data_IF_630571332165
#
_entry.id   IF_630571332165
#
_cell.length_a   1.000
_cell.length_b   1.000
_cell.length_c   1.000
_cell.angle_alpha   90.00
_cell.angle_beta   90.00
_cell.angle_gamma   90.00
#
_symmetry.space_group_name_H-M   'P 1'
#
loop_
_entity.id
_entity.type
_entity.pdbx_description
1 polymer ?
#
# COMPACT_ATOMS: atom_id res chain seq x y z
N UNK A 1 -25.95 -9.29 37.45
CA UNK A 1 -25.91 -8.04 37.48
C UNK A 1 -24.41 -7.33 36.47
N UNK A 2 -24.56 -7.97 35.16
CA UNK A 2 -23.04 -7.74 34.25
C UNK A 2 -22.93 -6.61 33.44
N UNK A 3 -23.94 -5.46 33.70
CA UNK A 3 -24.16 -4.51 32.86
C UNK A 3 -22.95 -2.86 32.86
N UNK A 4 -22.91 -3.11 34.39
CA UNK A 4 -21.58 -2.04 34.63
C UNK A 4 -20.68 -1.64 34.08
N UNK A 5 -19.79 -3.04 33.94
CA UNK A 5 -18.53 -2.03 33.32
C UNK A 5 -18.60 -1.89 31.93
N UNK A 6 -19.14 -2.25 31.02
CA UNK A 6 -19.75 -1.89 29.83
C UNK A 6 -20.18 -0.11 29.66
N UNK A 7 -21.08 -0.09 30.46
CA UNK A 7 -21.30 1.09 30.62
C UNK A 7 -20.09 2.67 30.83
N UNK A 8 -19.72 1.78 31.93
CA UNK A 8 -18.36 2.75 32.60
C UNK A 8 -17.24 3.05 31.71
N UNK A 9 -17.09 2.09 30.60
CA UNK A 9 -16.06 1.99 29.49
C UNK A 9 -16.52 3.16 27.89
N UNK A 10 -17.98 3.25 27.61
CA UNK A 10 -18.62 3.82 26.61
C UNK A 10 -18.44 5.92 26.79
N UNK A 11 -18.72 6.05 28.77
CA UNK A 11 -17.93 7.51 28.88
C UNK A 11 -16.65 8.01 28.59
N UNK A 12 -15.98 7.21 28.29
CA UNK A 12 -13.76 7.20 28.36
C UNK A 12 -13.79 7.43 27.42
N UNK A 13 -14.33 7.29 26.33
CA UNK A 13 -14.57 7.51 25.01
C UNK A 13 -14.94 9.01 23.76
N UNK A 14 -15.85 9.38 25.06
CA UNK A 14 -16.48 10.46 24.76
C UNK A 14 -15.48 11.64 24.47
N UNK A 15 -15.70 12.63 23.42
CA UNK A 15 -14.81 13.51 23.12
C UNK A 15 -14.65 14.62 24.71
N UNK A 16 -15.91 14.79 25.05
CA UNK A 16 -15.77 15.72 26.40
C UNK A 16 -14.87 14.96 27.54
N UNK A 17 -14.97 13.52 27.85
CA UNK A 17 -14.06 13.01 28.62
C UNK A 17 -12.47 13.23 28.33
N UNK A 18 -12.17 12.71 26.88
CA UNK A 18 -10.99 13.20 26.51
C UNK A 18 -10.68 14.48 26.68
N UNK A 19 -10.93 15.19 26.54
CA UNK A 19 -10.62 16.91 26.56
C UNK A 19 -10.53 16.97 28.48
N UNK A 20 -11.48 16.71 29.25
CA UNK A 20 -11.41 16.51 30.49
C UNK A 20 -10.02 15.90 30.96
N UNK A 21 -10.02 14.49 31.00
CA UNK A 21 -8.30 13.91 30.87
C UNK A 21 -7.25 14.82 30.67
N UNK A 22 -7.78 15.47 29.31
CA UNK A 22 -6.49 15.88 29.26
C UNK A 22 -6.18 17.32 29.72
N UNK A 23 -7.35 18.02 30.36
CA UNK A 23 -6.95 19.37 30.98
C UNK A 23 -6.36 18.87 32.96
N UNK A 24 -7.24 17.62 32.87
CA UNK A 24 -6.58 16.94 34.52
C UNK A 24 -5.03 16.80 34.15
N UNK A 25 -4.67 15.87 33.14
CA UNK A 25 -3.42 16.07 32.66
C UNK A 25 -2.03 16.87 33.16
N UNK A 26 -2.82 18.19 32.21
CA UNK A 26 -1.53 19.51 32.37
C UNK A 26 -1.82 20.13 33.69
N UNK A 27 -2.73 20.41 34.18
CA UNK A 27 -2.85 20.64 35.70
C UNK A 27 -2.18 19.74 36.76
N UNK A 28 -1.93 18.51 36.64
CA UNK A 28 -1.43 17.68 37.42
C UNK A 28 0.05 17.70 37.05
N UNK A 29 0.91 18.39 35.97
CA UNK A 29 1.95 18.23 35.43
C UNK A 29 2.37 19.53 35.46
N UNK A 30 1.42 20.78 35.32
CA UNK A 30 2.04 21.68 36.03
C UNK A 30 2.23 22.09 37.41
N UNK A 31 1.62 21.23 37.99
CA UNK A 31 2.11 21.42 40.02
C UNK A 31 3.03 20.54 40.26
N UNK A 32 3.73 19.59 39.20
CA UNK A 32 4.47 18.24 39.30
C UNK A 32 5.50 19.63 38.80
N UNK A 33 5.51 20.18 37.92
CA UNK A 33 7.04 21.04 37.65
C UNK A 33 7.04 21.98 38.95
N UNK A 34 5.59 22.71 39.09
CA UNK A 34 6.07 23.68 40.39
C UNK A 34 6.60 23.16 41.49
N UNK A 35 6.43 22.25 42.08
CA UNK A 35 6.71 21.34 43.10
C UNK A 35 8.08 20.92 43.00
N UNK A 36 8.64 20.54 41.84
CA UNK A 36 10.02 20.29 41.61
C UNK A 36 10.64 21.16 41.20
N UNK A 37 10.36 22.46 40.68
CA UNK A 37 11.33 24.14 40.55
C UNK A 37 11.63 24.22 42.21
N UNK A 38 10.31 23.99 43.21
CA UNK A 38 10.82 24.76 44.20
C UNK A 38 11.43 23.67 45.14
N UNK A 39 11.85 22.40 44.88
CA UNK A 39 12.33 21.34 46.16
C UNK A 39 13.90 21.67 45.24
N UNK A 40 14.00 22.48 43.64
CA UNK A 40 15.12 22.40 43.71
C UNK A 40 15.84 23.72 43.93
N UNK A 41 15.40 24.90 44.31
CA UNK A 41 15.49 26.14 45.19
C UNK A 41 15.65 25.61 46.87
N UNK A 42 15.07 24.95 47.30
CA UNK A 42 15.08 24.40 48.47
C UNK A 42 16.69 23.59 48.95
N UNK A 43 16.75 22.97 47.79
CA UNK A 43 18.11 22.47 47.70
C UNK A 43 19.35 22.83 47.18
N UNK A 44 18.92 23.98 47.02
CA UNK A 44 20.21 25.13 46.72
C UNK A 44 20.59 25.00 45.15
N UNK A 45 19.94 23.97 44.27
CA UNK A 45 20.55 23.98 42.85
C UNK A 45 19.93 24.91 41.95
N UNK A 46 20.15 25.82 41.24
CA UNK A 46 19.89 26.60 39.86
C UNK A 46 18.99 26.39 39.05
N UNK A 47 17.76 26.93 39.08
CA UNK A 47 16.19 27.12 38.59
C UNK A 47 16.67 27.37 37.14
N UNK A 48 16.13 26.43 36.19
CA UNK A 48 15.98 26.82 34.68
C UNK A 48 15.02 28.44 35.04
N UNK A 49 15.59 29.39 34.43
CA UNK A 49 14.46 30.40 34.15
C UNK A 49 13.89 29.93 32.93
N UNK A 50 12.71 30.68 32.86
CA UNK A 50 11.50 30.50 32.21
C UNK A 50 11.78 30.94 30.92
N UNK A 51 12.59 30.15 29.99
CA UNK A 51 12.54 30.23 28.08
C UNK A 51 11.26 31.15 28.21
N UNK A 52 11.32 32.40 28.63
CA UNK A 52 10.36 33.33 27.55
C UNK A 52 9.99 33.24 26.08
N UNK A 53 9.53 31.95 25.80
CA UNK A 53 9.21 31.84 24.15
C UNK A 53 8.70 32.90 23.57
N UNK A 54 9.68 33.80 23.16
CA UNK A 54 9.75 34.86 22.40
C UNK A 54 8.66 34.51 21.09
N UNK A 55 7.07 34.66 21.58
CA UNK A 55 6.20 34.05 20.45
C UNK A 55 6.39 35.85 19.90
N UNK A 56 6.97 35.67 18.87
CA UNK A 56 7.53 36.40 17.70
C UNK A 56 5.51 36.88 17.30
N UNK A 57 5.00 37.94 17.83
CA UNK A 57 3.67 38.77 17.98
C UNK A 57 3.69 38.90 16.40
N UNK A 58 3.32 38.01 15.75
CA UNK A 58 3.01 37.87 14.17
C UNK A 58 1.55 38.73 14.42
N UNK A 59 1.11 39.30 13.37
CA UNK A 59 0.00 40.30 12.77
C UNK A 59 -1.26 39.08 13.04
N UNK A 60 -2.35 39.12 13.61
CA UNK A 60 -3.00 37.98 13.43
C UNK A 60 -3.34 38.02 11.76
N UNK A 61 -3.32 39.17 11.12
CA UNK A 61 -3.30 38.96 9.40
C UNK A 61 -2.53 38.39 9.09
N UNK A 62 -0.94 38.38 9.13
CA UNK A 62 0.11 37.56 8.72
C UNK A 62 -0.22 36.27 9.03
N UNK A 63 -0.25 35.73 10.00
CA UNK A 63 -1.06 34.32 10.40
C UNK A 63 -1.91 33.86 9.32
N UNK A 64 -2.78 34.88 9.18
CA UNK A 64 -3.78 34.28 8.07
C UNK A 64 -3.34 34.09 7.21
N UNK A 65 -2.53 35.02 6.42
CA UNK A 65 -2.18 34.98 5.09
C UNK A 65 -0.88 33.76 4.96
N UNK A 66 -0.48 33.53 6.00
CA UNK A 66 0.83 31.91 5.86
C UNK A 66 -0.60 30.66 5.95
N UNK A 67 -1.68 30.90 6.20
CA UNK A 67 -2.63 29.93 6.75
C UNK A 67 -2.83 29.29 5.27
N UNK A 68 -3.70 31.18 4.07
CA UNK A 68 -3.98 30.89 3.00
C UNK A 68 -3.24 30.52 2.17
N UNK A 69 -1.42 30.68 1.84
CA UNK A 69 -0.80 30.52 1.07
C UNK A 69 -0.68 28.76 1.44
N UNK A 70 0.25 28.43 2.79
CA UNK A 70 -0.79 27.12 3.03
C UNK A 70 -1.60 26.05 2.39
N UNK A 71 -2.41 26.48 2.54
CA UNK A 71 -4.22 25.80 2.00
C UNK A 71 -3.47 25.82 0.60
N UNK A 72 -3.82 26.55 -0.40
CA UNK A 72 -3.47 26.34 -1.30
C UNK A 72 -2.26 26.25 -1.91
N UNK A 73 -1.42 25.50 -1.59
CA UNK A 73 -0.04 24.83 -1.56
C UNK A 73 -0.73 23.34 -1.53
N UNK A 74 -0.80 23.01 -0.27
CA UNK A 74 -2.09 21.77 0.14
C UNK A 74 -2.85 21.20 -0.79
N UNK A 75 -4.00 22.20 -1.90
CA UNK A 75 -4.65 21.91 -2.41
C UNK A 75 -3.85 21.50 -3.69
N UNK A 76 -3.21 22.43 -4.14
CA UNK A 76 -2.90 21.68 -5.26
C UNK A 76 -1.65 20.90 -5.30
N UNK A 77 -0.98 20.30 -4.57
CA UNK A 77 -0.19 19.31 -3.73
C UNK A 77 -1.30 18.06 -4.42
N UNK A 78 -2.30 17.80 -3.89
CA UNK A 78 -3.58 16.71 -3.63
C UNK A 78 -4.01 16.61 -4.98
N UNK A 79 -3.81 17.72 -5.28
CA UNK A 79 -4.57 17.76 -7.31
C UNK A 79 -3.76 17.20 -8.11
N UNK A 80 -2.48 17.23 -7.69
CA UNK A 80 -1.05 16.37 -8.57
C UNK A 80 -1.41 15.28 -8.20
N UNK A 81 -1.21 14.80 -6.62
CA UNK A 81 -1.09 13.10 -6.15
C UNK A 81 -2.71 12.72 -6.51
N UNK A 82 -3.92 13.37 -6.85
CA UNK A 82 -5.32 12.73 -7.85
C UNK A 82 -4.52 12.50 -8.85
N UNK A 83 -4.30 13.37 -9.81
CA UNK A 83 -3.77 12.88 -11.10
C UNK A 83 -2.72 11.76 -11.41
N UNK A 84 -2.16 12.38 -10.30
CA UNK A 84 -0.96 10.83 -10.42
C UNK A 84 -1.45 9.30 -10.32
N UNK A 85 -1.72 9.25 -9.02
CA UNK A 85 -3.36 8.08 -9.11
C UNK A 85 -4.14 8.03 -10.11
N UNK A 86 -4.76 9.10 -10.82
CA UNK A 86 -5.69 8.54 -12.18
C UNK A 86 -4.69 7.78 -12.87
N UNK A 87 -3.27 8.41 -13.36
CA UNK A 87 -2.64 7.86 -14.54
C UNK A 87 -2.37 6.69 -14.12
N UNK A 88 -1.64 6.23 -12.97
CA UNK A 88 -1.27 5.01 -12.25
C UNK A 88 -1.85 4.26 -12.54
N UNK A 89 -3.33 4.25 -11.93
CA UNK A 89 -4.09 3.51 -12.30
C UNK A 89 -5.03 2.80 -13.84
N UNK A 90 -4.90 3.94 -14.49
CA UNK A 90 -4.81 3.83 -16.04
C UNK A 90 -3.80 3.00 -16.83
N UNK A 91 -2.70 3.11 -16.64
CA UNK A 91 -1.81 2.71 -16.85
C UNK A 91 -1.45 0.62 -16.30
N UNK A 92 -2.20 0.66 -15.23
CA UNK A 92 -2.49 -0.60 -14.91
C UNK A 92 -3.27 -1.06 -15.15
N UNK A 93 -4.26 -0.76 -15.60
CA UNK A 93 -5.35 -0.82 -16.32
C UNK A 93 -5.14 -1.72 -17.82
N UNK A 94 -4.56 -0.95 -18.06
CA UNK A 94 -4.30 -1.09 -19.72
C UNK A 94 -3.34 -2.23 -19.75
N UNK A 95 -2.18 -2.56 -18.61
CA UNK A 95 -1.21 -3.47 -18.90
C UNK A 95 -1.62 -4.56 -18.49
N UNK A 96 -2.80 -4.83 -17.55
CA UNK A 96 -3.22 -5.82 -17.26
C UNK A 96 -4.42 -6.35 -18.29
N UNK A 97 -4.81 -5.34 -19.00
CA UNK A 97 -5.88 -5.98 -20.82
C UNK A 97 -4.95 -6.45 -21.05
N UNK A 98 -3.67 -6.20 -21.38
CA UNK A 98 -2.68 -6.11 -21.97
C UNK A 98 -2.23 -7.97 -21.79
N UNK A 99 -1.61 -7.70 -20.53
CA UNK A 99 -1.31 -9.47 -20.70
C UNK A 99 -2.17 -10.53 -20.43
N UNK A 100 -3.80 -10.13 -20.49
CA UNK A 100 -4.49 -10.93 -20.22
C UNK A 100 -4.76 -11.30 -21.79
N UNK A 101 -4.62 -10.25 -22.57
CA UNK A 101 -4.75 -11.01 -24.27
C UNK A 101 -3.58 -11.44 -24.64
N UNK A 102 -2.73 -11.47 -24.32
CA UNK A 102 -1.40 -11.90 -24.58
C UNK A 102 -1.35 -13.92 -23.90
N UNK A 103 -1.86 -13.85 -22.87
CA UNK A 103 -2.16 -14.65 -22.40
C UNK A 103 -3.26 -15.90 -22.94
N UNK A 104 -4.49 -14.89 -23.75
CA UNK A 104 -5.68 -15.69 -24.86
C UNK A 104 -4.90 -15.94 -26.10
N UNK A 105 -4.00 -15.07 -26.61
CA UNK A 105 -3.16 -15.70 -27.72
C UNK A 105 -2.38 -16.76 -27.50
N UNK A 106 -1.68 -16.70 -26.45
CA UNK A 106 -0.76 -17.95 -26.10
C UNK A 106 -1.66 -19.20 -26.34
N UNK A 107 -2.36 -18.99 -25.34
CA UNK A 107 -3.40 -20.56 -25.17
C UNK A 107 -4.03 -20.55 -26.52
N UNK A 108 -4.46 -19.68 -27.38
CA UNK A 108 -5.30 -20.22 -29.04
C UNK A 108 -3.98 -20.49 -30.06
N UNK A 109 -2.66 -19.90 -29.53
CA UNK A 109 -1.63 -20.82 -30.34
C UNK A 109 -1.39 -22.30 -30.06
N UNK A 110 -1.22 -22.00 -28.74
CA UNK A 110 -0.99 -23.50 -28.16
C UNK A 110 -2.24 -24.56 -28.61
N UNK A 111 -2.97 -24.49 -28.20
CA UNK A 111 -4.26 -25.11 -29.05
C UNK A 111 -4.12 -25.31 -30.75
N UNK A 112 -4.27 -24.32 -31.61
CA UNK A 112 -3.98 -24.62 -32.80
C UNK A 112 -2.87 -25.34 -32.86
N UNK A 113 -1.68 -25.28 -32.15
CA UNK A 113 -0.58 -26.43 -32.50
C UNK A 113 -0.62 -27.39 -32.02
N UNK A 114 -1.54 -27.85 -31.18
CA UNK A 114 -1.76 -29.16 -30.59
C UNK A 114 -2.97 -29.73 -31.03
N UNK A 115 -3.91 -29.16 -32.34
CA UNK A 115 -5.02 -29.43 -33.25
C UNK A 115 -4.06 -29.62 -34.27
N UNK A 116 -2.98 -28.82 -34.77
CA UNK A 116 -2.32 -29.60 -36.06
C UNK A 116 -1.45 -30.51 -35.96
N UNK A 117 -1.08 -31.34 -34.80
CA UNK A 117 -0.39 -31.98 -34.21
C UNK A 117 -1.27 -33.48 -34.25
N UNK A 118 -2.27 -33.27 -33.30
CA UNK A 118 -3.34 -34.52 -33.40
C UNK A 118 -3.81 -34.78 -34.68
N UNK A 119 -4.15 -33.76 -35.98
CA UNK A 119 -4.48 -34.13 -37.28
C UNK A 119 -3.99 -34.53 -37.93
N UNK A 120 -2.06 -34.03 -37.97
CA UNK A 120 -1.12 -35.34 -38.30
C UNK A 120 -0.97 -36.92 -37.76
N UNK A 121 -0.68 -36.73 -36.66
CA UNK A 121 -0.67 -38.13 -35.69
C UNK A 121 -2.54 -38.78 -35.75
N UNK A 122 -3.49 -38.22 -36.59
CA UNK A 122 -4.62 -39.02 -36.43
C UNK A 122 -4.78 -39.88 -37.86
N UNK A 123 -3.70 -39.14 -38.75
CA UNK A 123 -3.49 -40.08 -40.02
C UNK A 123 -3.90 -41.30 -39.64
N UNK A 124 -4.67 -41.98 -40.52
CA UNK A 124 -4.03 -43.41 -41.29
C UNK A 124 -4.19 -43.95 -42.43
N UNK A 125 -3.43 -44.90 -42.89
CA UNK A 125 -3.66 -45.70 -44.42
C UNK A 125 -5.08 -46.21 -44.63
N UNK A 126 -4.88 -46.42 -46.16
CA UNK A 126 -5.98 -47.00 -46.93
C UNK A 126 -6.66 -48.71 -45.98
N UNK A 127 -5.97 -49.55 -45.20
CA UNK A 127 -6.26 -50.15 -44.61
C UNK A 127 -6.51 -49.98 -43.16
N UNK A 128 -6.41 -48.36 -42.50
CA UNK A 128 -6.64 -48.07 -41.09
C UNK A 128 -5.64 -48.21 -40.31
N UNK A 129 -4.34 -48.70 -40.61
CA UNK A 129 -3.20 -48.68 -39.85
C UNK A 129 -2.71 -47.13 -39.52
N UNK A 130 -2.22 -46.67 -38.40
CA UNK A 130 -1.53 -45.06 -38.37
C UNK A 130 -1.22 -45.09 -39.21
N UNK A 131 -0.64 -44.25 -39.59
CA UNK A 131 0.94 -43.28 -40.77
C UNK A 131 1.33 -43.16 -40.07
N UNK A 132 2.85 -43.95 -39.78
CA UNK A 132 3.92 -44.16 -39.28
C UNK A 132 4.90 -42.76 -39.37
N UNK A 133 4.62 -42.09 -40.16
CA UNK A 133 5.95 -41.09 -40.50
C UNK A 133 5.38 -40.04 -39.61
N UNK A 134 4.42 -39.57 -39.58
CA UNK A 134 4.36 -38.15 -38.48
C UNK A 134 4.74 -38.81 -37.12
N UNK A 135 4.43 -40.04 -36.77
CA UNK A 135 4.99 -40.35 -35.63
C UNK A 135 6.77 -40.80 -35.62
N UNK A 136 7.18 -41.14 -36.47
CA UNK A 136 8.83 -41.34 -36.54
C UNK A 136 9.36 -39.86 -36.30
N UNK A 137 8.90 -38.90 -36.75
CA UNK A 137 9.53 -37.16 -36.74
C UNK A 137 9.17 -36.92 -35.51
N UNK A 138 8.47 -37.38 -34.90
CA UNK A 138 7.87 -36.73 -33.29
C UNK A 138 9.09 -37.51 -32.55
N UNK A 139 9.35 -38.93 -32.66
CA UNK A 139 10.18 -40.06 -31.94
C UNK A 139 11.76 -39.16 -32.34
N UNK A 140 12.25 -39.25 -33.45
CA UNK A 140 13.37 -38.32 -33.90
C UNK A 140 13.46 -36.66 -33.35
N UNK A 141 12.54 -36.07 -33.32
CA UNK A 141 12.73 -34.37 -33.17
C UNK A 141 12.71 -35.11 -30.82
N UNK A 142 12.44 -36.13 -30.36
CA UNK A 142 12.63 -36.33 -29.04
C UNK A 142 13.73 -36.60 -28.83
N UNK A 143 14.56 -37.89 -29.50
CA UNK A 143 16.19 -38.33 -29.67
C UNK A 143 16.68 -37.28 -29.73
N UNK A 144 16.70 -36.23 -30.67
CA UNK A 144 17.46 -34.99 -31.26
C UNK A 144 17.57 -33.69 -30.12
N UNK A 145 16.58 -33.90 -28.98
CA UNK A 145 16.12 -32.78 -28.21
C UNK A 145 17.43 -33.36 -26.46
N UNK A 146 16.94 -34.43 -26.83
CA UNK A 146 17.50 -35.35 -25.48
C UNK A 146 18.79 -35.36 -25.64
N UNK A 147 19.44 -34.22 -24.66
CA UNK A 147 20.85 -34.64 -24.05
C UNK A 147 21.61 -35.34 -23.64
N UNK A 148 20.71 -36.73 -23.76
CA UNK A 148 21.97 -37.95 -23.29
C UNK A 148 21.80 -38.37 -24.83
N UNK A 149 21.72 -38.21 -26.21
CA UNK A 149 21.87 -39.05 -27.44
C UNK A 149 22.80 -38.02 -28.42
N UNK A 150 22.66 -37.21 -28.08
CA UNK A 150 23.47 -35.83 -29.25
C UNK A 150 24.35 -35.12 -28.66
N UNK A 151 25.09 -35.83 -27.23
CA UNK A 151 26.46 -35.25 -26.94
C UNK A 151 27.64 -35.92 -27.63
#
# INVERSE_FOLDING_TARGET
MAFTKQQRNKEKFTREYKVREIQKSITKKTRLRKAYLKALKDEGYSVPEAQSQSHVKMSVRDMKEQRLREGKKKLDEKKEIKRQRRKNNVEQAAEHRQRQIDRLNESKEKFKQRERRSNKLTQRTRTGQPLMGPKIDDLLDKIKKDDTYTR
#
